data_IF_109220156980
#
_entry.id   IF_109220156980
#
_cell.length_a   1.000
_cell.length_b   1.000
_cell.length_c   1.000
_cell.angle_alpha   90.00
_cell.angle_beta   90.00
_cell.angle_gamma   90.00
#
_symmetry.space_group_name_H-M   'P 1'
#
loop_
_entity.id
_entity.type
_entity.pdbx_description
1 polymer ?
#
# COMPACT_ATOMS: atom_id res chain seq x y z
N UNK A 1 62.07 24.72 27.70
CA UNK A 1 61.33 26.06 27.65
C UNK A 1 61.36 26.35 25.93
N UNK A 2 60.50 26.70 25.74
CA UNK A 2 60.08 27.87 24.65
C UNK A 2 58.37 27.20 24.21
N UNK A 3 57.73 28.02 25.03
CA UNK A 3 55.91 27.73 24.87
C UNK A 3 55.71 28.24 23.75
N UNK A 4 55.33 27.76 22.37
CA UNK A 4 54.18 28.40 21.43
C UNK A 4 53.03 28.63 21.63
N UNK A 5 52.54 29.93 21.11
CA UNK A 5 50.98 30.19 21.68
C UNK A 5 49.88 30.62 20.71
N UNK A 6 48.60 29.79 20.89
CA UNK A 6 47.90 29.25 20.36
C UNK A 6 47.76 30.91 19.39
N UNK A 7 47.08 30.84 18.26
CA UNK A 7 46.40 32.06 17.87
C UNK A 7 44.89 31.78 18.12
N UNK A 8 44.24 32.78 18.54
CA UNK A 8 42.89 33.20 18.62
C UNK A 8 42.40 33.63 17.04
N UNK A 9 41.35 32.98 16.76
CA UNK A 9 40.26 33.44 15.34
C UNK A 9 39.61 34.45 15.93
N UNK A 10 39.20 35.85 15.28
CA UNK A 10 38.14 36.47 16.12
C UNK A 10 36.82 35.90 15.94
N UNK A 11 36.09 36.39 16.64
CA UNK A 11 34.44 36.46 16.51
C UNK A 11 33.58 37.14 15.73
N UNK A 12 33.56 36.51 14.46
CA UNK A 12 32.60 37.91 13.98
C UNK A 12 31.20 37.23 13.82
N UNK A 13 30.33 38.09 15.18
CA UNK A 13 28.79 38.27 15.37
C UNK A 13 28.32 39.28 13.70
N UNK A 14 27.23 38.87 13.53
CA UNK A 14 26.24 39.04 12.69
C UNK A 14 26.62 38.47 11.60
N UNK A 15 25.12 37.98 10.96
CA UNK A 15 24.34 37.88 9.93
C UNK A 15 23.63 36.97 9.82
N UNK A 16 22.05 38.26 9.96
CA UNK A 16 20.34 37.95 9.86
C UNK A 16 20.29 36.54 9.43
N UNK A 17 19.47 35.76 10.25
CA UNK A 17 18.56 35.03 10.03
C UNK A 17 17.92 35.22 8.93
N UNK A 18 18.23 34.81 7.31
CA UNK A 18 16.59 34.98 6.38
C UNK A 18 15.67 34.00 6.41
N UNK A 19 14.64 34.48 7.21
CA UNK A 19 13.11 33.90 7.35
C UNK A 19 13.12 33.69 5.62
N UNK A 20 12.95 32.92 5.00
CA UNK A 20 12.71 31.78 4.17
C UNK A 20 11.44 31.90 4.32
N UNK A 21 10.76 32.61 3.47
CA UNK A 21 9.57 32.70 2.60
C UNK A 21 8.87 31.86 2.20
N UNK A 22 7.21 31.06 1.85
CA UNK A 22 7.29 29.71 1.05
C UNK A 22 7.06 30.75 -0.10
N UNK A 23 7.44 30.47 -1.27
CA UNK A 23 6.71 30.91 -2.41
C UNK A 23 5.15 30.67 -2.34
N UNK A 24 4.48 31.93 -2.97
CA UNK A 24 3.20 32.12 -3.23
C UNK A 24 2.58 30.75 -3.70
N UNK A 25 1.70 29.87 -3.30
CA UNK A 25 0.97 28.71 -3.89
C UNK A 25 0.64 29.58 -5.28
N UNK A 26 0.43 28.55 -6.74
CA UNK A 26 -0.16 29.06 -7.59
C UNK A 26 -1.56 28.64 -7.68
N UNK A 27 -2.30 29.82 -8.04
CA UNK A 27 -3.35 29.87 -7.85
C UNK A 27 -4.10 28.76 -9.33
N UNK A 28 -4.93 27.97 -8.67
CA UNK A 28 -5.40 27.18 -9.09
C UNK A 28 -5.91 27.20 -10.58
N UNK A 29 -5.27 26.26 -11.55
CA UNK A 29 -5.86 26.48 -13.22
C UNK A 29 -7.13 26.14 -12.81
N UNK A 30 -8.57 26.76 -13.17
CA UNK A 30 -9.96 26.64 -13.49
C UNK A 30 -9.74 25.24 -14.43
N UNK A 31 -10.13 23.92 -13.77
CA UNK A 31 -10.33 23.31 -15.32
C UNK A 31 -12.10 23.66 -15.59
N UNK A 32 -12.29 24.45 -16.47
CA UNK A 32 -13.62 24.23 -16.65
C UNK A 32 -13.52 23.03 -17.81
N UNK A 33 -14.06 21.97 -17.18
CA UNK A 33 -14.88 20.16 -17.53
C UNK A 33 -16.15 20.38 -17.11
N UNK A 34 -17.08 20.85 -18.25
CA UNK A 34 -18.63 21.22 -18.26
C UNK A 34 -19.16 19.58 -17.97
N UNK A 35 -19.43 18.98 -16.53
CA UNK A 35 -19.91 17.77 -16.07
C UNK A 35 -21.84 18.23 -16.73
N UNK A 36 -21.95 17.30 -17.45
CA UNK A 36 -23.71 17.32 -17.53
C UNK A 36 -24.23 17.23 -16.05
N UNK A 37 -25.15 18.44 -15.41
CA UNK A 37 -26.12 18.01 -14.44
C UNK A 37 -27.39 17.79 -15.06
N UNK A 38 -27.99 16.71 -14.93
CA UNK A 38 -28.59 16.28 -14.77
C UNK A 38 -29.36 16.50 -13.69
N UNK A 39 -30.65 17.29 -13.80
CA UNK A 39 -31.51 17.91 -12.83
C UNK A 39 -32.57 17.03 -11.53
N UNK A 40 -32.40 17.97 -10.79
CA UNK A 40 -33.56 18.30 -9.48
C UNK A 40 -34.35 16.96 -9.23
N UNK A 41 -34.17 16.58 -7.97
CA UNK A 41 -35.24 16.54 -6.37
C UNK A 41 -36.62 17.20 -6.93
N UNK A 42 -37.28 16.34 -5.99
CA UNK A 42 -37.15 16.55 -4.68
C UNK A 42 -37.55 15.08 -3.68
N UNK A 43 -37.29 15.67 -2.14
CA UNK A 43 -37.58 15.28 -0.93
C UNK A 43 -38.80 14.44 -0.32
N UNK A 44 -39.05 13.84 -0.12
CA UNK A 44 -40.26 13.45 1.07
C UNK A 44 -39.60 12.78 1.96
N UNK A 45 -39.71 12.97 3.44
CA UNK A 45 -38.72 11.80 4.59
C UNK A 45 -40.55 11.24 4.74
N UNK A 46 -40.11 10.06 4.54
CA UNK A 46 -40.81 8.65 5.21
C UNK A 46 -40.17 7.74 5.96
N UNK A 47 -40.12 7.41 7.16
CA UNK A 47 -39.47 6.86 8.30
C UNK A 47 -39.77 5.32 7.67
N UNK A 48 -38.83 4.60 8.38
CA UNK A 48 -38.88 3.03 7.95
C UNK A 48 -38.71 2.54 9.26
N UNK A 49 -39.65 2.60 9.93
CA UNK A 49 -39.33 1.59 11.20
C UNK A 49 -39.67 -0.06 10.82
N UNK A 50 -38.49 -0.85 11.31
CA UNK A 50 -38.59 -2.18 11.40
C UNK A 50 -40.13 -2.78 11.23
N UNK A 51 -40.35 -3.93 9.88
CA UNK A 51 -41.43 -4.29 10.27
C UNK A 51 -41.37 -5.32 8.57
N UNK A 52 -40.80 -6.60 8.94
CA UNK A 52 -41.16 -7.71 7.63
C UNK A 52 -40.67 -8.12 6.90
N UNK A 53 -39.98 -9.28 6.95
CA UNK A 53 -39.99 -9.73 5.15
C UNK A 53 -41.27 -10.78 5.04
N UNK A 54 -41.73 -10.66 4.02
CA UNK A 54 -43.07 -11.30 3.29
C UNK A 54 -42.84 -11.23 2.01
N UNK A 55 -42.60 -11.64 0.88
CA UNK A 55 -43.54 -12.63 -0.02
C UNK A 55 -43.72 -11.56 -1.23
N UNK A 56 -43.28 -11.75 -2.20
CA UNK A 56 -43.59 -11.53 -4.14
C UNK A 56 -42.64 -12.64 -5.06
N UNK A 57 -42.98 -13.57 -5.00
CA UNK A 57 -43.05 -14.64 -5.84
C UNK A 57 -44.22 -14.22 -6.66
N UNK A 58 -44.16 -13.71 -7.86
CA UNK A 58 -44.95 -13.85 -9.51
C UNK A 58 -44.16 -13.14 -10.08
N UNK A 59 -43.74 -12.98 -11.40
CA UNK A 59 -43.66 -12.43 -12.83
C UNK A 59 -43.20 -13.51 -13.62
N UNK A 60 -43.35 -15.07 -13.83
CA UNK A 60 -43.09 -15.80 -14.38
C UNK A 60 -44.71 -15.45 -15.47
N UNK A 61 -44.55 -15.18 -16.31
CA UNK A 61 -45.36 -15.82 -17.45
C UNK A 61 -45.46 -14.43 -19.00
N UNK A 62 -45.07 -14.09 -19.76
CA UNK A 62 -45.85 -13.73 -20.94
C UNK A 62 -44.61 -13.99 -22.42
N UNK A 63 -44.21 -15.54 -22.10
CA UNK A 63 -43.84 -15.69 -23.65
C UNK A 63 -45.57 -16.12 -24.63
N UNK A 64 -45.23 -14.71 -26.12
CA UNK A 64 -45.84 -15.23 -26.73
C UNK A 64 -45.16 -14.26 -28.34
N UNK A 65 -44.44 -15.24 -29.13
CA UNK A 65 -44.35 -14.72 -30.63
C UNK A 65 -43.33 -13.56 -31.32
N UNK A 66 -42.20 -13.80 -31.41
CA UNK A 66 -41.65 -13.47 -32.72
C UNK A 66 -40.21 -14.69 -32.77
N UNK A 67 -40.66 -15.61 -33.82
CA UNK A 67 -40.24 -16.29 -34.36
C UNK A 67 -39.38 -15.66 -36.11
N UNK A 68 -38.57 -15.10 -35.99
CA UNK A 68 -37.52 -14.87 -36.54
C UNK A 68 -35.89 -14.44 -36.09
N UNK A 69 -35.03 -15.34 -37.12
CA UNK A 69 -33.55 -15.00 -36.63
C UNK A 69 -33.07 -15.94 -35.49
N UNK A 70 -32.77 -17.03 -35.69
CA UNK A 70 -31.84 -18.14 -34.95
C UNK A 70 -30.40 -17.60 -34.91
N UNK A 71 -29.48 -16.88 -34.52
CA UNK A 71 -28.62 -16.88 -34.11
C UNK A 71 -27.90 -16.14 -33.19
N UNK A 72 -28.53 -14.72 -33.00
CA UNK A 72 -28.73 -13.54 -31.95
C UNK A 72 -28.93 -13.68 -30.60
N UNK A 73 -29.76 -14.27 -30.27
CA UNK A 73 -30.30 -14.23 -29.13
C UNK A 73 -29.71 -15.56 -27.93
N UNK A 74 -28.60 -16.48 -28.34
CA UNK A 74 -27.98 -16.97 -27.39
C UNK A 74 -26.94 -16.55 -26.47
N UNK A 75 -26.62 -15.56 -26.89
CA UNK A 75 -25.29 -14.87 -26.50
C UNK A 75 -25.62 -13.32 -25.22
N UNK A 76 -26.76 -12.87 -25.18
CA UNK A 76 -27.55 -12.12 -24.47
C UNK A 76 -27.68 -12.41 -23.23
N UNK A 77 -28.56 -13.87 -23.22
CA UNK A 77 -29.04 -13.98 -21.88
C UNK A 77 -27.91 -14.82 -21.23
N UNK A 78 -26.90 -14.83 -21.60
CA UNK A 78 -25.69 -15.62 -20.23
C UNK A 78 -24.98 -14.53 -19.58
N UNK A 79 -25.42 -12.79 -20.71
CA UNK A 79 -24.33 -11.77 -20.30
C UNK A 79 -24.84 -11.27 -18.81
N UNK A 80 -26.38 -11.36 -19.24
CA UNK A 80 -27.28 -11.06 -17.81
C UNK A 80 -27.31 -11.76 -16.73
N UNK A 81 -27.42 -13.11 -16.87
CA UNK A 81 -27.13 -13.78 -15.74
C UNK A 81 -25.99 -13.84 -14.80
N UNK A 82 -24.32 -13.36 -15.23
CA UNK A 82 -23.06 -12.85 -14.68
C UNK A 82 -23.48 -11.39 -14.40
N UNK A 83 -24.03 -10.93 -14.36
CA UNK A 83 -24.41 -9.75 -13.98
C UNK A 83 -25.44 -9.71 -12.68
N UNK A 84 -26.45 -10.31 -12.88
CA UNK A 84 -27.13 -11.02 -11.76
C UNK A 84 -26.61 -11.61 -10.20
N UNK A 85 -25.82 -12.54 -10.58
CA UNK A 85 -24.72 -13.11 -9.89
C UNK A 85 -24.14 -12.48 -9.05
N UNK A 86 -23.56 -11.54 -9.34
CA UNK A 86 -22.94 -10.79 -8.87
C UNK A 86 -23.38 -10.04 -7.50
N UNK A 87 -24.20 -9.53 -7.21
CA UNK A 87 -24.74 -9.04 -6.10
C UNK A 87 -25.79 -9.49 -5.52
N UNK A 88 -26.05 -10.93 -5.29
CA UNK A 88 -26.20 -11.48 -4.11
C UNK A 88 -25.06 -12.18 -3.29
N UNK A 89 -24.04 -11.95 -3.45
CA UNK A 89 -23.23 -12.44 -3.01
C UNK A 89 -22.52 -11.62 -1.34
N UNK A 90 -22.60 -10.58 -1.54
CA UNK A 90 -22.05 -9.41 -0.40
C UNK A 90 -23.39 -9.31 0.40
N UNK A 91 -23.83 -10.07 1.23
CA UNK A 91 -24.74 -9.88 2.18
C UNK A 91 -23.67 -9.24 3.30
N UNK A 92 -24.02 -7.77 3.97
CA UNK A 92 -23.17 -7.49 4.91
C UNK A 92 -23.25 -8.73 6.03
N UNK A 93 -22.35 -8.87 6.65
CA UNK A 93 -21.71 -9.20 8.03
C UNK A 93 -22.93 -9.06 8.97
N UNK A 94 -23.18 -10.03 10.01
CA UNK A 94 -23.93 -10.22 10.58
C UNK A 94 -23.33 -9.13 11.61
N UNK A 95 -24.11 -8.36 12.47
CA UNK A 95 -23.88 -7.49 13.03
C UNK A 95 -23.72 -8.16 14.59
N UNK A 96 -22.56 -7.78 15.44
CA UNK A 96 -22.51 -8.70 16.48
C UNK A 96 -22.20 -7.87 17.62
N UNK A 97 -23.16 -8.10 18.94
CA UNK A 97 -23.84 -7.37 19.80
C UNK A 97 -22.75 -7.63 21.37
N UNK A 98 -22.80 -8.72 21.54
CA UNK A 98 -21.97 -9.04 22.48
C UNK A 98 -20.63 -8.89 22.60
N UNK A 99 -19.71 -9.07 23.72
CA UNK A 99 -18.26 -8.73 23.47
C UNK A 99 -17.54 -10.13 23.61
N UNK A 100 -18.16 -11.02 24.21
CA UNK A 100 -18.05 -12.41 23.82
C UNK A 100 -17.65 -12.77 22.26
N UNK A 101 -18.71 -13.00 21.47
CA UNK A 101 -18.92 -12.77 20.36
C UNK A 101 -18.02 -12.54 19.30
N UNK A 102 -17.75 -10.65 19.56
CA UNK A 102 -16.50 -10.09 19.01
C UNK A 102 -15.30 -10.13 19.64
N UNK A 103 -14.93 -10.74 20.39
CA UNK A 103 -14.10 -11.01 20.96
C UNK A 103 -13.15 -12.54 20.08
N UNK A 104 -13.98 -13.42 20.02
CA UNK A 104 -14.16 -14.64 18.95
C UNK A 104 -14.03 -14.18 17.84
N UNK A 105 -14.06 -13.74 17.40
CA UNK A 105 -14.10 -12.80 16.08
C UNK A 105 -12.47 -12.57 15.84
N UNK A 106 -12.25 -11.59 16.49
CA UNK A 106 -11.20 -11.01 16.77
C UNK A 106 -9.54 -12.02 17.22
N UNK A 107 -10.10 -13.15 17.90
CA UNK A 107 -9.30 -15.09 18.00
C UNK A 107 -9.15 -15.52 16.21
N UNK A 108 -10.28 -15.39 16.03
CA UNK A 108 -10.54 -16.35 14.68
C UNK A 108 -9.85 -15.72 13.80
N UNK A 109 -10.24 -14.15 13.43
CA UNK A 109 -8.97 -13.47 12.70
C UNK A 109 -7.39 -13.86 12.89
N UNK A 110 -6.72 -13.33 14.36
CA UNK A 110 -5.84 -13.66 14.51
C UNK A 110 -4.86 -15.38 14.04
N UNK A 111 -5.73 -16.80 14.43
CA UNK A 111 -5.53 -17.67 14.34
C UNK A 111 -5.06 -17.85 12.54
N UNK A 112 -5.68 -17.33 11.54
CA UNK A 112 -5.35 -16.82 10.14
C UNK A 112 -4.28 -16.04 9.76
N UNK A 113 -3.61 -15.17 10.33
CA UNK A 113 -2.70 -14.13 10.43
C UNK A 113 -2.38 -13.04 11.19
N UNK A 114 -1.79 -12.53 11.19
CA UNK A 114 -1.08 -11.67 12.19
C UNK A 114 -1.52 -10.45 11.64
N UNK A 115 -1.96 -9.53 12.12
CA UNK A 115 -3.22 -8.23 12.24
C UNK A 115 -2.01 -6.90 12.98
N UNK A 116 -1.83 -5.87 12.31
CA UNK A 116 -1.75 -4.50 13.23
C UNK A 116 -3.20 -4.16 13.97
N UNK A 117 -2.95 -3.28 15.32
CA UNK A 117 -3.85 -2.65 15.69
C UNK A 117 -4.73 -2.02 15.03
N UNK A 118 -4.48 -1.34 14.04
CA UNK A 118 -5.27 -0.71 12.74
C UNK A 118 -6.03 -2.10 12.19
N UNK A 119 -6.15 -2.39 11.66
CA UNK A 119 -6.42 -3.87 10.63
C UNK A 119 -7.50 -4.39 11.55
N UNK A 120 -6.99 -5.05 12.95
CA UNK A 120 -7.84 -5.49 13.43
C UNK A 120 -8.79 -4.26 13.90
N UNK A 121 -8.81 -3.28 14.56
CA UNK A 121 -9.91 -2.23 14.84
C UNK A 121 -11.03 -2.00 13.45
N UNK A 122 -10.02 -1.88 12.24
CA UNK A 122 -11.24 -1.99 11.31
C UNK A 122 -11.98 -3.36 10.66
N UNK A 123 -11.11 -3.98 11.11
CA UNK A 123 -12.02 -5.76 10.95
C UNK A 123 -13.28 -5.68 11.84
N UNK A 124 -12.77 -4.95 13.23
CA UNK A 124 -14.31 -5.02 14.53
C UNK A 124 -15.35 -4.14 14.29
N UNK A 125 -14.94 -2.96 13.63
CA UNK A 125 -15.51 -1.67 13.22
C UNK A 125 -16.92 -2.33 11.90
N UNK A 126 -16.60 -3.12 11.06
CA UNK A 126 -17.33 -3.99 10.23
C UNK A 126 -18.16 -4.93 10.71
N UNK A 127 -18.01 -5.66 11.96
CA UNK A 127 -18.88 -6.06 12.87
C UNK A 127 -19.30 -6.18 14.03
N UNK A 128 -19.10 -4.67 14.62
CA UNK A 128 -20.47 -4.37 15.31
C UNK A 128 -20.53 -2.61 14.96
N UNK A 129 -21.59 -2.32 15.29
CA UNK A 129 -21.68 -0.35 15.11
C UNK A 129 -21.23 0.33 16.57
N UNK A 130 -20.89 -0.65 17.91
CA UNK A 130 -21.00 0.24 18.87
C UNK A 130 -19.41 0.17 19.07
N UNK A 131 -18.63 1.08 19.09
CA UNK A 131 -17.46 1.66 19.49
C UNK A 131 -17.07 1.45 20.26
N UNK A 132 -17.72 1.39 21.78
CA UNK A 132 -17.11 1.27 23.02
C UNK A 132 -16.88 -0.11 22.94
N UNK A 133 -17.74 -1.09 22.61
CA UNK A 133 -17.25 -2.42 22.40
C UNK A 133 -16.12 -2.85 22.22
N UNK A 134 -15.54 -2.20 20.97
CA UNK A 134 -14.31 -1.94 20.09
C UNK A 134 -13.26 -2.12 21.08
N UNK A 135 -13.20 -0.93 21.24
CA UNK A 135 -12.31 -0.58 22.51
C UNK A 135 -12.03 -1.46 23.74
N UNK A 136 -13.10 -2.18 24.27
CA UNK A 136 -12.95 -2.87 25.44
C UNK A 136 -12.73 -3.87 25.08
N UNK A 137 -12.80 -5.18 23.91
CA UNK A 137 -12.41 -5.94 23.03
C UNK A 137 -10.70 -5.27 22.67
N UNK A 138 -10.72 -4.43 21.95
CA UNK A 138 -8.90 -4.07 21.94
C UNK A 138 -7.85 -3.89 23.26
N UNK A 139 -8.39 -3.46 23.97
CA UNK A 139 -7.66 -3.45 25.53
C UNK A 139 -7.50 -4.63 25.61
N UNK A 140 -8.54 -5.74 25.86
CA UNK A 140 -8.39 -6.90 25.93
C UNK A 140 -7.15 -7.80 25.81
N UNK A 141 -7.28 -7.62 24.20
CA UNK A 141 -6.42 -8.18 23.14
C UNK A 141 -4.89 -7.54 23.30
N UNK A 142 -4.76 -6.17 23.58
CA UNK A 142 -3.24 -5.68 24.06
C UNK A 142 -3.16 -6.33 25.79
N UNK A 143 -3.88 -6.55 26.29
CA UNK A 143 -3.85 -6.92 28.23
C UNK A 143 -3.45 -8.33 27.78
N UNK A 144 -3.74 -9.06 26.98
CA UNK A 144 -3.40 -10.37 26.84
C UNK A 144 -2.11 -10.61 25.96
N UNK A 145 -1.59 -9.53 25.15
CA UNK A 145 -0.35 -9.51 24.46
C UNK A 145 -0.48 -10.31 23.42
N UNK A 146 -1.99 -10.59 22.70
CA UNK A 146 -2.24 -10.81 21.59
C UNK A 146 -2.02 -9.67 20.26
N UNK A 147 -1.70 -8.76 20.48
CA UNK A 147 -1.50 -7.95 19.39
C UNK A 147 -0.44 -6.90 20.17
N UNK A 148 0.52 -6.67 19.35
CA UNK A 148 1.53 -5.54 19.29
C UNK A 148 1.80 -5.08 18.26
N UNK A 149 2.20 -3.89 17.79
CA UNK A 149 2.62 -3.46 16.87
C UNK A 149 4.19 -3.57 16.40
N UNK A 150 4.84 -3.44 17.26
CA UNK A 150 5.91 -3.45 17.40
C UNK A 150 6.92 -4.61 16.51
N UNK A 151 5.99 -6.01 17.67
CA UNK A 151 6.40 -6.90 17.45
C UNK A 151 6.31 -6.87 15.91
N UNK A 152 4.51 -6.97 15.55
CA UNK A 152 4.19 -7.03 13.85
C UNK A 152 5.04 -6.08 12.82
N UNK A 153 5.64 -5.21 13.22
CA UNK A 153 6.40 -3.92 12.36
C UNK A 153 7.78 -4.91 12.07
N UNK A 154 8.08 -5.42 12.73
CA UNK A 154 9.40 -6.70 13.39
C UNK A 154 9.45 -7.46 12.08
N UNK A 155 8.59 -8.03 12.38
CA UNK A 155 8.26 -9.75 11.72
C UNK A 155 7.73 -9.29 10.45
N UNK A 156 7.08 -8.27 10.15
CA UNK A 156 6.46 -7.85 8.66
C UNK A 156 7.51 -7.49 7.77
N UNK A 157 8.72 -6.67 8.38
CA UNK A 157 9.70 -6.37 7.54
C UNK A 157 10.98 -7.72 7.15
N UNK A 158 11.20 -8.37 8.34
CA UNK A 158 11.69 -9.67 8.02
C UNK A 158 11.18 -10.36 6.79
N UNK A 159 9.99 -10.76 7.29
CA UNK A 159 9.53 -11.45 6.09
C UNK A 159 9.74 -11.11 4.31
N UNK A 160 8.97 -9.87 4.49
CA UNK A 160 9.15 -9.19 3.19
C UNK A 160 10.88 -9.38 2.54
N UNK A 161 11.39 -8.85 3.31
CA UNK A 161 12.93 -8.98 2.94
C UNK A 161 13.41 -10.45 2.85
N UNK A 162 13.11 -11.11 3.50
CA UNK A 162 13.60 -12.64 3.58
C UNK A 162 13.59 -13.03 2.32
N UNK A 163 11.66 -13.11 2.36
CA UNK A 163 10.69 -13.68 1.06
C UNK A 163 10.94 -13.23 0.02
N UNK A 164 10.23 -12.02 0.20
CA UNK A 164 10.29 -10.93 -1.58
C UNK A 164 11.30 -9.96 -1.86
N UNK A 165 12.54 -10.11 -0.82
CA UNK A 165 13.74 -9.12 -1.62
C UNK A 165 13.40 -7.83 -1.64
N UNK A 166 12.85 -7.17 -0.96
CA UNK A 166 11.84 -6.15 -0.77
C UNK A 166 12.94 -4.79 -0.50
N UNK A 167 13.02 -3.47 -0.78
CA UNK A 167 13.43 -2.99 -0.78
C UNK A 167 12.69 -1.90 0.83
N UNK A 168 13.93 -1.52 1.79
CA UNK A 168 13.40 -0.90 2.63
C UNK A 168 12.11 0.12 2.80
N UNK A 169 12.24 1.28 1.78
CA UNK A 169 11.05 2.14 1.50
C UNK A 169 9.90 1.45 0.90
N UNK A 170 9.84 0.14 0.52
CA UNK A 170 8.60 -0.31 0.00
C UNK A 170 7.58 -1.35 1.42
N UNK A 171 8.64 -1.37 2.12
CA UNK A 171 8.54 -2.56 3.04
C UNK A 171 7.83 -0.86 4.17
N UNK A 172 8.39 -0.26 4.29
CA UNK A 172 8.31 1.03 5.47
C UNK A 172 6.56 1.70 4.40
N UNK A 173 6.50 1.72 2.92
CA UNK A 173 5.47 1.83 2.63
C UNK A 173 4.04 1.29 3.20
N UNK A 174 4.09 -0.05 3.00
CA UNK A 174 3.22 -1.50 3.48
C UNK A 174 2.62 -1.33 4.76
N UNK A 175 4.04 -1.17 5.64
CA UNK A 175 3.89 -0.75 7.33
C UNK A 175 2.90 0.62 7.02
N UNK A 176 3.18 1.90 6.79
CA UNK A 176 1.96 2.82 7.01
C UNK A 176 0.95 2.51 6.32
N UNK A 177 0.52 1.74 5.37
CA UNK A 177 -0.58 1.91 4.47
C UNK A 177 -1.76 0.45 5.52
N UNK A 178 -0.92 -0.45 6.31
CA UNK A 178 -1.33 -1.13 7.50
C UNK A 178 -1.86 -0.13 9.04
N UNK A 179 -1.59 1.42 8.80
CA UNK A 179 -1.69 2.05 10.26
C UNK A 179 -0.80 2.27 10.97
N UNK A 180 0.84 1.56 11.00
CA UNK A 180 1.55 1.17 12.05
C UNK A 180 2.54 2.49 12.77
N UNK A 181 2.67 3.09 13.29
CA UNK A 181 3.02 4.55 13.55
C UNK A 181 5.06 4.52 13.15
N UNK A 182 4.90 5.33 12.56
CA UNK A 182 6.44 5.79 12.78
C UNK A 182 7.90 4.96 12.85
N UNK A 183 7.26 5.44 14.46
CA UNK A 183 8.37 5.28 15.95
C UNK A 183 8.86 3.40 15.52
N UNK A 184 7.70 2.54 15.29
CA UNK A 184 7.80 0.85 15.15
C UNK A 184 8.29 0.55 13.73
N UNK A 185 8.20 1.25 12.65
CA UNK A 185 8.58 1.51 11.58
C UNK A 185 9.95 1.29 11.70
N UNK A 186 11.03 2.34 11.81
CA UNK A 186 11.99 2.86 12.09
C UNK A 186 12.72 1.54 13.00
N UNK A 187 12.12 1.77 14.21
CA UNK A 187 12.75 0.43 14.66
C UNK A 187 13.29 -0.53 13.76
N UNK A 188 11.74 -1.14 13.29
CA UNK A 188 11.73 -2.76 12.51
C UNK A 188 12.66 -2.59 11.33
N UNK A 189 13.02 -1.20 10.37
CA UNK A 189 13.99 -1.31 9.62
C UNK A 189 15.33 -0.96 9.35
N UNK A 190 15.37 -0.60 10.87
CA UNK A 190 16.89 -0.58 11.39
C UNK A 190 17.64 -1.70 11.81
N UNK A 191 16.70 -2.78 12.74
CA UNK A 191 17.21 -4.13 12.57
C UNK A 191 17.36 -5.02 11.43
N UNK A 192 16.34 -4.96 10.62
CA UNK A 192 16.35 -5.44 9.46
C UNK A 192 17.95 -4.99 8.47
N UNK A 193 17.87 -3.84 8.42
CA UNK A 193 19.33 -3.23 7.80
C UNK A 193 20.49 -3.63 8.30
N UNK A 194 20.73 -4.01 9.80
CA UNK A 194 21.78 -4.85 10.32
C UNK A 194 21.96 -6.19 9.78
N UNK A 195 20.98 -6.79 9.82
CA UNK A 195 21.32 -8.01 9.29
C UNK A 195 21.31 -8.44 7.82
N UNK A 196 20.71 -7.64 6.92
CA UNK A 196 20.96 -7.88 5.21
C UNK A 196 21.61 -6.33 4.56
N UNK A 197 22.17 -7.46 3.92
CA UNK A 197 22.89 -5.91 2.82
C UNK A 197 22.24 -5.83 1.60
N UNK A 198 21.60 -4.57 1.78
CA UNK A 198 20.75 -3.96 -0.04
C UNK A 198 20.93 -3.81 -0.95
N UNK A 199 22.41 -3.93 -1.11
CA UNK A 199 23.28 -3.89 -2.24
C UNK A 199 23.16 -4.95 -3.11
N UNK A 200 23.76 -6.32 -2.27
CA UNK A 200 23.44 -7.76 -2.74
C UNK A 200 22.30 -7.89 -3.25
N UNK A 201 20.93 -7.73 -2.76
CA UNK A 201 19.78 -7.81 -3.29
C UNK A 201 19.16 -7.15 -4.52
N UNK A 202 19.57 -5.63 -4.48
CA UNK A 202 19.63 -5.12 -5.69
C UNK A 202 20.66 -6.14 -6.77
N UNK A 203 22.48 -6.24 -6.80
CA UNK A 203 22.54 -7.06 -7.66
C UNK A 203 21.71 -8.16 -7.72
N UNK A 204 21.56 -9.03 -7.26
CA UNK A 204 20.60 -10.22 -7.59
C UNK A 204 19.70 -10.12 -8.44
N UNK A 205 18.67 -9.06 -8.22
CA UNK A 205 17.62 -8.85 -8.64
C UNK A 205 18.01 -8.31 -9.99
N UNK A 206 19.00 -6.91 -10.43
CA UNK A 206 19.30 -6.97 -11.42
C UNK A 206 19.87 -8.36 -12.60
N UNK A 207 20.78 -9.26 -11.91
CA UNK A 207 21.19 -10.25 -12.18
C UNK A 207 20.33 -11.60 -13.56
N UNK A 208 19.23 -10.97 -12.34
CA UNK A 208 18.49 -12.16 -12.21
C UNK A 208 17.40 -11.43 -14.29
N UNK A 209 17.08 -10.18 -13.57
CA UNK A 209 16.80 -9.66 -14.62
C UNK A 209 17.40 -9.35 -16.13
N UNK A 210 18.68 -9.42 -15.76
CA UNK A 210 20.00 -9.90 -17.43
C UNK A 210 19.70 -11.15 -17.85
N UNK A 211 19.28 -12.25 -17.10
CA UNK A 211 19.41 -13.60 -17.31
C UNK A 211 18.28 -14.10 -18.46
N UNK A 212 17.28 -13.15 -18.10
CA UNK A 212 16.39 -13.38 -18.97
C UNK A 212 15.96 -12.77 -20.33
N UNK A 213 17.29 -11.52 -20.39
CA UNK A 213 16.96 -10.66 -21.72
C UNK A 213 18.16 -11.20 -22.41
N UNK A 214 17.63 -11.39 -23.69
CA UNK A 214 18.82 -11.84 -25.30
C UNK A 214 18.83 -10.62 -25.63
N UNK A 215 20.00 -9.48 -25.58
CA UNK A 215 20.12 -8.76 -26.21
C UNK A 215 20.67 -8.09 -25.87
N UNK A 216 21.51 -6.62 -26.50
CA UNK A 216 22.05 -5.50 -26.14
C UNK A 216 21.18 -4.98 -24.96
N UNK A 217 22.14 -3.93 -24.24
CA UNK A 217 22.02 -3.31 -22.70
C UNK A 217 21.54 -1.96 -23.36
N UNK A 218 20.22 -1.64 -23.80
CA UNK A 218 19.59 -0.36 -24.40
C UNK A 218 19.82 0.54 -23.63
N UNK A 219 19.70 2.12 -23.23
CA UNK A 219 19.69 2.84 -22.58
C UNK A 219 18.09 3.22 -22.29
N UNK A 220 17.11 2.25 -22.73
CA UNK A 220 15.57 1.88 -22.17
C UNK A 220 15.58 1.06 -21.64
N UNK A 221 16.46 -0.18 -21.81
CA UNK A 221 16.50 -1.00 -20.80
C UNK A 221 17.10 -0.72 -19.34
N UNK A 222 18.28 -0.12 -19.25
CA UNK A 222 18.51 0.34 -17.69
C UNK A 222 17.97 1.08 -17.31
N UNK A 223 16.72 1.96 -17.78
CA UNK A 223 15.81 3.14 -17.53
C UNK A 223 14.73 2.09 -16.83
N UNK A 224 14.47 1.00 -17.36
CA UNK A 224 13.42 0.17 -17.10
C UNK A 224 13.85 -0.62 -15.71
N UNK A 225 15.13 -1.12 -16.13
CA UNK A 225 15.80 -2.09 -14.55
C UNK A 225 15.57 -0.78 -13.50
N UNK A 226 16.59 0.57 -13.39
CA UNK A 226 16.47 1.66 -12.69
C UNK A 226 14.75 1.39 -11.87
N UNK A 227 13.46 2.01 -12.62
CA UNK A 227 12.30 2.46 -12.55
C UNK A 227 11.91 0.74 -11.70
N UNK A 228 11.96 -0.18 -12.44
CA UNK A 228 11.98 -1.92 -11.74
C UNK A 228 12.18 -1.77 -9.94
N UNK A 229 13.73 -1.13 -9.82
CA UNK A 229 14.14 -1.15 -8.41
C UNK A 229 13.69 -0.21 -7.65
N UNK A 230 13.48 0.88 -7.84
CA UNK A 230 12.84 1.76 -7.20
C UNK A 230 11.08 1.28 -6.86
N UNK A 231 10.64 1.30 -7.80
CA UNK A 231 8.92 0.46 -7.61
C UNK A 231 9.56 -1.20 -6.78
N UNK A 232 10.56 -1.51 -6.52
CA UNK A 232 10.79 -2.63 -5.37
C UNK A 232 11.06 -1.95 -3.84
N UNK A 233 11.75 -0.26 -4.29
CA UNK A 233 11.64 0.28 -2.63
C UNK A 233 13.13 0.06 -2.46
N UNK A 234 14.07 -0.12 -3.10
CA UNK A 234 15.48 0.25 -2.94
C UNK A 234 15.74 1.96 -2.76
N UNK A 235 16.62 2.39 -2.04
CA UNK A 235 17.30 3.35 -2.89
C UNK A 235 17.93 4.05 -3.56
N UNK A 236 17.28 4.86 -4.43
CA UNK A 236 18.11 5.44 -5.23
C UNK A 236 19.41 5.54 -5.36
N UNK A 237 20.10 5.96 -4.36
CA UNK A 237 21.91 6.19 -4.04
C UNK A 237 21.97 4.47 -4.69
N UNK A 238 21.78 3.46 -3.60
CA UNK A 238 22.05 2.44 -3.74
C UNK A 238 22.02 1.75 -5.15
N UNK A 239 21.44 1.86 -5.88
CA UNK A 239 20.60 1.61 -7.51
C UNK A 239 21.07 1.95 -8.19
N UNK A 240 21.83 3.10 -7.77
CA UNK A 240 22.89 3.99 -9.31
C UNK A 240 24.13 3.90 -8.70
N UNK A 241 24.49 3.42 -7.61
CA UNK A 241 26.18 2.48 -7.32
C UNK A 241 26.17 1.37 -8.04
N UNK A 242 25.20 0.29 -7.79
CA UNK A 242 25.26 -1.16 -8.49
C UNK A 242 25.21 -1.09 -10.19
N UNK A 243 24.36 0.15 -10.45
CA UNK A 243 23.88 -0.34 -12.20
C UNK A 243 25.05 0.66 -12.53
N UNK A 244 26.39 1.63 -12.29
CA UNK A 244 27.29 2.54 -12.75
C UNK A 244 28.39 1.13 -12.45
N UNK A 245 28.05 0.13 -11.12
CA UNK A 245 29.50 -0.53 -11.46
C UNK A 245 29.70 -1.77 -12.45
N UNK A 246 28.26 -2.28 -12.60
CA UNK A 246 27.84 -3.52 -13.60
C UNK A 246 28.26 -2.39 -15.34
N UNK A 247 28.06 -1.26 -15.63
CA UNK A 247 28.39 -0.14 -16.80
C UNK A 247 29.59 -0.05 -16.90
N UNK A 248 30.67 -0.34 -15.54
CA UNK A 248 31.75 0.12 -15.12
C UNK A 248 32.67 -1.53 -15.79
N UNK A 249 32.37 -2.62 -15.65
CA UNK A 249 32.78 -3.90 -16.29
C UNK A 249 32.49 -4.31 -17.56
N UNK A 250 31.62 -3.31 -17.74
CA UNK A 250 31.35 -3.44 -19.78
C UNK A 250 32.57 -2.71 -20.73
N UNK A 251 33.27 -1.78 -19.52
CA UNK A 251 34.50 -1.09 -21.07
C UNK A 251 35.54 -1.79 -20.15
N UNK A 252 36.08 -2.52 -21.17
CA UNK A 252 38.05 -2.65 -21.38
C UNK A 252 38.52 -1.27 -21.04
N UNK A 253 39.53 -0.55 -20.21
CA UNK A 253 40.17 0.07 -20.28
C UNK A 253 40.73 0.06 -21.74
N UNK A 254 40.07 0.54 -22.76
CA UNK A 254 41.54 1.53 -23.98
C UNK A 254 42.59 1.83 -23.29
N UNK A 255 43.35 0.76 -23.36
CA UNK A 255 44.38 1.38 -23.47
C UNK A 255 45.13 2.93 -23.81
N UNK A 256 44.84 3.66 -23.44
CA UNK A 256 45.20 5.28 -23.91
C UNK A 256 46.58 5.24 -24.23
N UNK A 257 46.93 4.67 -25.81
CA UNK A 257 48.28 4.64 -26.09
C UNK A 257 49.13 5.56 -25.57
N UNK A 258 50.49 5.01 -24.82
CA UNK A 258 51.34 5.13 -24.93
C UNK A 258 52.42 4.73 -26.37
N UNK A 259 52.76 5.81 -26.97
CA UNK A 259 53.83 6.00 -27.90
C UNK A 259 53.53 5.98 -29.48
#
# INVERSE_FOLDING_TARGET
MKLWRARRTPTSSSCAFKVFAPPPTPLARRWSAKWPTSSASPASNLECGSRGASVCVSAASALSLFLTSACAASVFFTSLLGYFYSCLVFAKPQQVATEAELYDVAVRALMRRALSVHEMTQKLERRSDNKLLVQVVMARLKENGMIDDARYAKQFARQRTESRKQGKFRVARDLRARGIPDRHIESALEEVAENTDEAAMVRQRIERKLRSYRGEIDERKMASIYSSLLRGGFSADIVRRELRALTREDVPETEAGSE
#
